data_IF_662569682193
#
_entry.id   IF_662569682193
#
_cell.length_a   1.000
_cell.length_b   1.000
_cell.length_c   1.000
_cell.angle_alpha   90.00
_cell.angle_beta   90.00
_cell.angle_gamma   90.00
#
_symmetry.space_group_name_H-M   'P 1'
#
loop_
_entity.id
_entity.type
_entity.pdbx_description
1 polymer ?
#
# COMPACT_ATOMS: atom_id res chain seq x y z
N UNK A 1 -5.99 -37.46 19.86
CA UNK A 1 -6.17 -35.95 19.76
C UNK A 1 -6.80 -35.61 18.29
N UNK A 2 -7.89 -35.19 18.21
CA UNK A 2 -8.18 -34.71 16.88
C UNK A 2 -7.91 -33.59 16.51
N UNK A 3 -7.00 -33.44 15.48
CA UNK A 3 -6.52 -32.19 15.04
C UNK A 3 -8.48 -31.42 14.35
N UNK A 4 -8.62 -30.56 15.28
CA UNK A 4 -9.96 -29.95 14.93
C UNK A 4 -9.26 -29.19 13.56
N UNK A 5 -9.49 -29.22 12.37
CA UNK A 5 -9.21 -28.33 11.20
C UNK A 5 -9.89 -27.15 11.66
N UNK A 6 -8.81 -25.93 11.21
CA UNK A 6 -9.35 -24.34 11.34
C UNK A 6 -10.36 -24.25 10.32
N UNK A 7 -11.36 -23.39 10.72
CA UNK A 7 -12.99 -23.14 10.07
C UNK A 7 -12.51 -22.96 8.90
N UNK A 8 -13.40 -23.42 7.82
CA UNK A 8 -13.47 -23.28 6.31
C UNK A 8 -13.02 -21.73 5.77
N UNK A 9 -11.90 -21.03 5.37
CA UNK A 9 -11.49 -19.93 4.92
C UNK A 9 -12.38 -19.51 3.87
N UNK A 10 -12.81 -18.37 3.92
CA UNK A 10 -13.57 -18.03 2.69
C UNK A 10 -12.41 -17.66 1.72
N UNK A 11 -12.04 -18.97 0.97
CA UNK A 11 -11.37 -18.53 -0.61
C UNK A 11 -11.20 -18.10 -1.02
N UNK A 12 -12.35 -17.21 -1.20
CA UNK A 12 -12.78 -16.13 -2.34
C UNK A 12 -12.87 -14.80 -1.71
N UNK A 13 -11.91 -14.29 -1.80
CA UNK A 13 -12.38 -12.58 -1.44
C UNK A 13 -12.94 -12.06 -3.01
N UNK A 14 -14.13 -12.47 -3.19
CA UNK A 14 -15.45 -11.82 -4.39
C UNK A 14 -15.70 -10.67 -3.76
N UNK A 15 -15.71 -9.18 -4.38
CA UNK A 15 -16.38 -8.42 -4.65
C UNK A 15 -15.44 -7.20 -3.90
N UNK A 16 -15.86 -6.04 -4.02
CA UNK A 16 -16.55 -4.84 -4.09
C UNK A 16 -15.69 -4.27 -2.80
N UNK A 17 -14.47 -4.52 -2.48
CA UNK A 17 -13.48 -3.25 -2.00
C UNK A 17 -13.96 -2.00 -2.99
N UNK A 18 -14.43 -1.27 -2.90
CA UNK A 18 -14.70 -0.13 -3.42
C UNK A 18 -13.38 0.66 -3.47
N UNK A 19 -12.88 1.10 -4.59
CA UNK A 19 -11.58 2.02 -4.16
C UNK A 19 -12.00 3.32 -3.92
N UNK A 20 -11.04 3.82 -3.30
CA UNK A 20 -11.39 4.97 -2.50
C UNK A 20 -9.84 6.01 -2.90
N UNK A 21 -9.83 7.22 -2.38
CA UNK A 21 -8.38 7.86 -2.62
C UNK A 21 -7.44 8.19 -2.20
N UNK A 22 -6.42 7.91 -1.63
CA UNK A 22 -5.45 8.14 -0.42
C UNK A 22 -3.99 8.34 -1.38
N UNK A 23 -3.77 9.80 -0.89
CA UNK A 23 -2.35 10.73 -0.78
C UNK A 23 -2.48 10.85 -2.73
N UNK A 24 -3.44 11.15 -3.38
CA UNK A 24 -3.70 11.22 -4.92
C UNK A 24 -3.53 9.71 -5.71
N UNK A 25 -3.14 8.64 -5.14
CA UNK A 25 -3.64 7.55 -5.67
C UNK A 25 -4.95 6.44 -5.56
N UNK A 26 -4.82 5.20 -6.10
CA UNK A 26 -6.32 4.91 -5.97
C UNK A 26 -5.82 3.83 -5.51
N UNK A 27 -6.65 3.19 -4.54
CA UNK A 27 -6.38 2.17 -3.82
C UNK A 27 -7.45 1.26 -2.94
N UNK A 28 -7.00 0.11 -2.79
CA UNK A 28 -8.17 -0.86 -3.03
C UNK A 28 -7.80 -1.67 -1.57
N UNK A 29 -8.86 -1.89 -0.58
CA UNK A 29 -8.08 -3.39 0.21
C UNK A 29 -8.90 -4.42 -0.37
N UNK A 30 -8.13 -5.38 -0.55
CA UNK A 30 -8.17 -6.93 -0.82
C UNK A 30 -8.33 -7.65 0.33
N UNK A 31 -7.31 -7.90 1.13
CA UNK A 31 -7.24 -8.75 2.35
C UNK A 31 -6.70 -7.77 3.55
N UNK A 32 -7.85 -7.59 4.49
CA UNK A 32 -7.86 -6.78 5.77
C UNK A 32 -7.07 -7.76 6.55
N UNK A 33 -6.10 -7.61 7.40
CA UNK A 33 -5.75 -7.81 8.24
C UNK A 33 -6.77 -8.73 9.61
N UNK A 34 -7.51 -8.42 9.52
CA UNK A 34 -9.27 -8.97 10.58
C UNK A 34 -9.30 -10.66 10.15
N UNK A 35 -9.43 -10.44 8.20
CA UNK A 35 -9.38 -11.94 7.13
C UNK A 35 -8.34 -12.95 7.61
N UNK A 36 -7.32 -12.47 8.44
CA UNK A 36 -6.10 -13.09 8.48
C UNK A 36 -5.85 -13.19 9.75
N UNK A 37 -6.05 -13.38 10.97
CA UNK A 37 -6.05 -12.77 12.47
C UNK A 37 -4.94 -12.24 12.53
N UNK A 38 -4.58 -11.11 12.03
CA UNK A 38 -3.28 -10.20 11.97
C UNK A 38 -2.50 -10.60 10.87
N UNK A 39 -2.12 -11.52 10.54
CA UNK A 39 -0.27 -12.22 9.81
C UNK A 39 -0.66 -10.71 8.75
N UNK A 40 -1.30 -10.61 7.71
CA UNK A 40 -1.40 -9.55 6.73
C UNK A 40 -2.48 -9.17 6.34
N UNK A 41 -1.90 -8.05 5.50
CA UNK A 41 -3.25 -7.44 4.38
C UNK A 41 -2.86 -7.10 3.72
N UNK A 42 -3.32 -7.23 2.46
CA UNK A 42 -3.12 -6.68 1.37
C UNK A 42 -3.70 -5.87 0.22
N UNK A 43 -3.12 -4.58 -0.19
CA UNK A 43 -4.01 -3.24 -0.68
C UNK A 43 -3.42 -3.56 -2.35
N UNK A 44 -4.03 -3.03 -3.23
CA UNK A 44 -4.02 -2.84 -4.85
C UNK A 44 -3.80 -1.45 -4.71
N UNK A 45 -2.61 -1.01 -5.26
CA UNK A 45 -2.50 0.49 -5.93
C UNK A 45 -2.64 0.55 -7.17
N UNK A 46 -2.76 2.06 -7.79
CA UNK A 46 -3.21 2.31 -8.88
C UNK A 46 -3.18 3.48 -9.03
N UNK A 47 -1.51 3.86 -9.79
CA UNK A 47 -1.39 5.03 -9.68
C UNK A 47 -0.92 5.77 -10.94
N UNK A 48 -0.41 6.79 -11.14
CA UNK A 48 -0.10 7.82 -12.37
C UNK A 48 1.00 7.91 -12.39
N UNK A 49 1.80 8.44 -13.61
CA UNK A 49 3.55 8.82 -13.98
C UNK A 49 3.71 10.06 -12.74
N UNK A 50 4.70 9.87 -12.18
CA UNK A 50 5.16 10.97 -11.37
C UNK A 50 4.25 10.77 -9.93
N UNK A 51 3.60 9.84 -9.46
CA UNK A 51 3.02 9.10 -7.98
C UNK A 51 4.10 8.64 -7.55
N UNK A 52 4.24 9.15 -5.78
CA UNK A 52 5.53 8.97 -5.23
C UNK A 52 5.06 9.74 -3.79
N UNK A 53 5.08 8.55 -2.54
CA UNK A 53 5.14 8.88 -1.39
C UNK A 53 6.36 9.52 -1.12
N UNK A 54 6.04 10.09 0.13
CA UNK A 54 7.06 10.60 0.66
C UNK A 54 8.40 9.58 1.32
N UNK A 55 9.43 9.60 1.31
CA UNK A 55 10.16 8.40 2.34
C UNK A 55 9.92 8.45 3.33
N UNK A 56 9.77 7.00 3.51
CA UNK A 56 9.16 6.72 4.88
C UNK A 56 9.33 5.44 5.25
N UNK A 57 9.27 5.27 7.12
CA UNK A 57 9.95 4.30 7.41
C UNK A 57 8.78 3.22 8.51
N UNK A 58 8.49 2.19 7.82
CA UNK A 58 7.16 1.11 8.85
C UNK A 58 8.25 0.52 10.06
N UNK A 59 7.20 1.40 11.39
CA UNK A 59 8.23 0.76 12.48
C UNK A 59 8.04 -1.07 12.41
N UNK A 60 6.49 -1.43 12.43
CA UNK A 60 6.01 -2.55 12.48
C UNK A 60 5.57 -3.72 11.32
N UNK A 61 6.10 -3.30 9.96
CA UNK A 61 5.36 -3.66 8.84
C UNK A 61 6.36 -4.13 7.97
N UNK A 62 6.85 -5.59 7.21
CA UNK A 62 7.79 -5.60 6.26
C UNK A 62 6.45 -4.94 5.09
N UNK A 63 6.91 -4.31 4.03
CA UNK A 63 6.21 -3.98 2.78
C UNK A 63 6.83 -4.57 1.63
N UNK A 64 5.67 -5.39 0.90
CA UNK A 64 5.90 -6.31 -0.35
C UNK A 64 5.55 -5.42 -1.47
N UNK A 65 6.06 -5.39 -2.44
CA UNK A 65 5.34 -4.10 -3.59
C UNK A 65 5.44 -6.07 -4.56
N UNK A 66 4.38 -6.12 -5.39
CA UNK A 66 4.48 -7.39 -6.38
C UNK A 66 3.85 -6.01 -7.73
N UNK A 67 4.59 -5.74 -8.43
CA UNK A 67 4.05 -5.20 -9.58
C UNK A 67 3.39 -5.82 -11.00
N UNK A 68 2.52 -5.12 -11.14
CA UNK A 68 1.10 -5.87 -11.87
C UNK A 68 1.40 -5.84 -13.12
N UNK A 69 1.26 -4.42 -13.28
CA UNK A 69 1.35 -3.38 -14.81
C UNK A 69 2.21 -2.07 -14.76
N UNK A 70 2.78 -1.92 -15.57
CA UNK A 70 3.75 -0.59 -15.99
C UNK A 70 4.78 -0.82 -15.34
N UNK A 71 5.74 0.47 -15.10
CA UNK A 71 7.28 0.27 -14.54
C UNK A 71 7.16 1.28 -13.24
N UNK A 72 7.75 1.02 -12.28
CA UNK A 72 8.15 1.45 -10.86
C UNK A 72 9.44 1.37 -10.33
N UNK A 73 9.94 2.62 -10.25
CA UNK A 73 11.21 3.08 -9.58
C UNK A 73 10.99 2.70 -8.20
N UNK A 74 11.87 2.46 -7.58
CA UNK A 74 12.44 1.49 -5.78
C UNK A 74 13.55 2.01 -5.36
N UNK A 75 13.11 2.88 -3.86
CA UNK A 75 14.21 3.84 -2.58
C UNK A 75 13.81 2.57 -2.11
N UNK A 76 14.95 1.72 -1.51
CA UNK A 76 14.78 0.86 0.05
C UNK A 76 15.97 1.15 0.36
N UNK A 77 15.93 1.44 1.14
CA UNK A 77 17.43 2.31 1.67
C UNK A 77 18.15 2.75 0.72
N UNK A 78 19.89 2.67 0.58
CA UNK A 78 20.37 2.71 -0.08
C UNK A 78 20.62 2.28 -1.72
N UNK A 79 19.23 1.48 -1.72
CA UNK A 79 19.21 1.00 -3.17
C UNK A 79 18.21 1.18 -3.96
N UNK A 80 18.68 2.02 -5.06
CA UNK A 80 17.67 2.37 -6.16
C UNK A 80 17.29 1.17 -7.39
N UNK A 81 16.22 0.96 -7.59
CA UNK A 81 16.13 -0.10 -8.83
C UNK A 81 14.52 0.10 -9.32
N UNK A 82 14.56 -0.59 -10.86
CA UNK A 82 13.65 -0.44 -11.49
C UNK A 82 12.36 -1.73 -11.53
N UNK A 83 11.51 -2.05 -11.34
CA UNK A 83 10.62 -2.79 -11.36
C UNK A 83 9.38 -2.61 -12.55
N UNK A 84 9.23 -3.90 -13.56
CA UNK A 84 8.13 -4.29 -13.86
C UNK A 84 7.60 -5.36 -13.82
N UNK A 85 5.76 -5.61 -14.95
CA UNK A 85 5.42 -6.35 -14.23
C UNK A 85 6.10 -7.92 -13.69
N UNK A 86 4.97 -8.62 -12.95
CA UNK A 86 5.60 -9.70 -12.73
C UNK A 86 7.13 -9.87 -11.42
N UNK A 87 7.69 -8.65 -10.85
CA UNK A 87 8.89 -8.65 -10.60
C UNK A 87 8.11 -8.16 -8.99
N UNK A 88 9.17 -8.51 -7.73
CA UNK A 88 8.57 -8.00 -6.88
C UNK A 88 9.69 -7.22 -6.02
N UNK A 89 9.84 -5.96 -4.53
CA UNK A 89 10.26 -6.04 -4.18
C UNK A 89 9.84 -5.81 -2.64
N UNK A 90 10.87 -5.68 -1.62
CA UNK A 90 10.55 -5.84 -0.13
C UNK A 90 11.60 -4.49 0.13
N UNK A 91 10.59 -4.08 1.43
CA UNK A 91 10.58 -2.24 2.08
C UNK A 91 10.69 -3.67 3.63
N UNK A 92 11.71 -3.86 4.06
CA UNK A 92 12.32 -4.41 5.60
C UNK A 92 11.49 -3.11 6.51
N UNK A 93 10.56 -3.54 7.35
CA UNK A 93 10.62 -2.63 8.56
C UNK A 93 11.56 -2.16 9.36
N UNK A 94 11.66 -0.81 9.57
CA UNK A 94 12.61 0.29 10.07
C UNK A 94 13.24 0.46 8.87
N UNK A 95 13.70 0.16 7.50
CA UNK A 95 14.62 0.79 6.22
C UNK A 95 13.25 1.35 5.65
N UNK A 96 14.31 2.83 5.66
CA UNK A 96 13.68 3.73 4.92
C UNK A 96 13.42 3.28 3.33
N UNK A 97 12.13 3.82 2.65
CA UNK A 97 11.77 3.37 1.38
C UNK A 97 10.34 4.03 0.82
N UNK A 98 10.54 4.29 -0.78
CA UNK A 98 9.74 5.12 -1.35
C UNK A 98 9.67 4.16 -2.81
N UNK A 99 9.02 4.68 -3.80
CA UNK A 99 8.81 4.38 -4.88
C UNK A 99 8.41 5.60 -5.44
N UNK A 100 8.21 5.57 -7.22
CA UNK A 100 7.79 6.75 -8.13
C UNK A 100 7.42 5.58 -9.27
N UNK A 101 6.41 6.24 -9.66
CA UNK A 101 5.91 5.78 -11.21
C UNK A 101 6.60 6.21 -12.30
N UNK A 102 6.73 5.12 -13.49
CA UNK A 102 7.75 5.25 -14.51
C UNK A 102 7.14 5.69 -15.92
N UNK A 103 6.14 4.41 -15.89
CA UNK A 103 4.71 4.51 -16.85
C UNK A 103 3.64 5.19 -16.75
N UNK A 104 3.08 5.83 -18.10
CA UNK A 104 1.69 6.42 -17.55
C UNK A 104 0.78 6.33 -16.75
N UNK A 105 0.64 4.74 -15.99
CA UNK A 105 0.16 4.48 -15.53
C UNK A 105 1.16 3.09 -14.55
N UNK A 106 0.58 2.56 -13.43
CA UNK A 106 1.27 1.36 -12.61
C UNK A 106 0.11 0.87 -11.95
N UNK A 107 -0.22 -0.15 -11.61
CA UNK A 107 -0.94 -1.00 -10.59
C UNK A 107 0.16 -1.95 -10.15
N UNK A 108 -0.33 -2.40 -8.95
CA UNK A 108 1.00 -3.13 -7.79
C UNK A 108 0.11 -3.33 -6.71
N UNK A 109 0.15 -4.64 -6.05
CA UNK A 109 -0.55 -5.34 -4.94
C UNK A 109 1.01 -4.74 -3.97
N UNK A 110 0.54 -4.61 -2.96
CA UNK A 110 0.88 -4.05 -1.93
C UNK A 110 0.28 -5.50 -0.16
N UNK A 111 1.49 -6.00 0.03
CA UNK A 111 1.54 -6.62 1.52
C UNK A 111 1.99 -6.32 1.92
N UNK A 112 0.96 -6.18 3.26
CA UNK A 112 1.95 -5.84 4.47
C UNK A 112 1.98 -6.71 5.82
N UNK A 113 3.28 -7.27 6.12
CA UNK A 113 3.40 -7.85 7.48
C UNK A 113 4.09 -7.50 8.37
N UNK A 114 3.36 -7.91 9.70
CA UNK A 114 1.94 -8.15 10.12
C UNK A 114 1.05 -7.12 9.88
N UNK A 115 -0.29 -7.32 9.03
CA UNK A 115 -1.15 -6.38 9.18
C UNK A 115 -1.51 -5.18 9.88
N UNK A 116 -1.84 -4.15 10.18
CA UNK A 116 -2.57 -3.04 11.17
C UNK A 116 -2.73 -1.51 10.67
N UNK A 117 -1.31 -1.60 9.24
CA UNK A 117 -1.49 -0.47 8.72
C UNK A 117 -2.46 0.09 7.33
N UNK A 118 -2.93 -1.05 7.18
CA UNK A 118 -4.29 -0.81 6.06
C UNK A 118 -5.49 0.20 6.75
N UNK A 119 -5.57 0.42 8.19
CA UNK A 119 -6.51 0.73 8.75
C UNK A 119 -5.99 2.72 8.86
N UNK A 120 -4.83 2.64 8.54
CA UNK A 120 -4.43 4.29 8.51
C UNK A 120 -4.79 4.82 6.69
N UNK A 121 -4.96 3.90 5.75
CA UNK A 121 -5.54 3.87 4.37
C UNK A 121 -6.55 4.15 4.80
N UNK A 122 -7.51 3.69 5.14
CA UNK A 122 -9.36 3.06 5.24
C UNK A 122 -9.67 4.32 5.91
N UNK A 123 -8.83 4.77 7.61
CA UNK A 123 -9.60 5.98 8.11
C UNK A 123 -8.67 7.10 7.72
N UNK A 124 -8.14 7.75 6.60
CA UNK A 124 -7.62 8.70 6.16
C UNK A 124 -7.89 9.00 4.58
N UNK A 125 -8.82 8.01 4.01
CA UNK A 125 -8.92 8.32 2.46
C UNK A 125 -10.32 8.86 2.28
N UNK A 126 -10.63 9.03 0.99
CA UNK A 126 -11.76 9.83 0.61
C UNK A 126 -12.29 9.04 -0.05
N UNK A 127 -13.75 9.14 -0.32
CA UNK A 127 -14.38 7.89 -1.28
C UNK A 127 -14.25 8.46 -2.69
N UNK A 128 -14.07 6.77 -3.66
CA UNK A 128 -14.18 7.32 -5.07
C UNK A 128 -15.93 7.43 -5.54
N UNK A 129 -16.25 8.47 -5.13
CA UNK A 129 -17.81 8.70 -5.40
C UNK A 129 -17.95 9.03 -7.45
N UNK A 130 -17.39 9.63 -7.61
CA UNK A 130 -16.90 9.52 -9.35
C UNK A 130 -15.67 9.17 -9.77
N UNK A 131 -15.38 7.81 -10.53
CA UNK A 131 -14.38 7.51 -11.45
C UNK A 131 -14.26 8.46 -12.77
N UNK A 132 -13.97 10.15 -12.34
CA UNK A 132 -13.28 10.94 -13.35
C UNK A 132 -11.84 10.53 -13.39
N UNK A 133 -10.88 10.55 -12.86
CA UNK A 133 -9.65 10.55 -12.74
C UNK A 133 -9.11 11.66 -12.09
N UNK A 134 -9.66 12.33 -11.17
CA UNK A 134 -9.67 13.24 -10.66
C UNK A 134 -9.76 13.16 -8.61
N UNK A 135 -8.51 13.15 -8.46
CA UNK A 135 -8.12 12.89 -7.17
C UNK A 135 -9.22 14.20 -6.42
N UNK A 136 -10.04 13.15 -5.19
CA UNK A 136 -10.81 14.39 -4.32
C UNK A 136 -9.01 15.07 -3.45
N UNK A 137 -9.82 16.32 -3.15
CA UNK A 137 -8.81 16.80 -2.50
C UNK A 137 -8.71 16.34 -0.65
N UNK A 138 -7.23 16.66 -0.60
CA UNK A 138 -6.69 15.85 0.84
C UNK A 138 -5.50 16.86 1.49
N UNK A 139 -5.43 16.87 2.62
CA UNK A 139 -4.43 17.32 3.36
C UNK A 139 -3.24 16.39 3.78
N UNK A 140 -2.47 16.76 2.83
CA UNK A 140 -1.28 15.61 3.28
C UNK A 140 -0.58 15.65 4.60
N UNK A 141 -0.56 16.93 5.13
CA UNK A 141 0.18 16.85 6.62
C UNK A 141 -0.53 15.98 7.55
N UNK A 142 -1.74 16.09 7.68
CA UNK A 142 -2.78 15.68 8.58
C UNK A 142 -3.09 13.88 8.02
N UNK A 143 -2.85 13.83 6.96
CA UNK A 143 -2.84 12.15 6.43
C UNK A 143 -1.66 11.80 7.24
N UNK A 144 -0.13 12.72 7.08
CA UNK A 144 1.26 12.01 7.44
C UNK A 144 1.36 11.83 9.23
N UNK A 145 0.82 12.83 9.80
CA UNK A 145 0.82 13.15 10.86
C UNK A 145 -0.32 11.86 11.75
N UNK A 146 -1.61 11.46 11.19
CA UNK A 146 -2.56 10.25 11.25
C UNK A 146 -1.02 9.42 11.26
N UNK A 147 -0.20 8.93 10.53
CA UNK A 147 -0.05 7.84 9.88
C UNK A 147 1.24 7.47 11.56
N UNK A 148 1.60 8.20 12.28
CA UNK A 148 2.29 8.28 13.41
C UNK A 148 1.80 7.53 14.53
N UNK A 149 0.46 7.14 14.24
CA UNK A 149 -0.25 6.45 15.43
C UNK A 149 0.18 4.70 14.86
N UNK A 150 0.15 4.83 13.23
CA UNK A 150 0.65 3.57 12.79
C UNK A 150 1.98 2.76 12.81
N UNK A 151 2.93 3.86 13.19
CA UNK A 151 4.27 3.56 13.38
C UNK A 151 4.75 3.67 11.92
N UNK A 152 4.19 4.47 11.00
CA UNK A 152 4.61 5.55 9.80
C UNK A 152 5.50 6.91 10.06
N UNK A 153 6.34 6.58 9.63
CA UNK A 153 7.39 8.00 9.89
C UNK A 153 7.96 8.41 8.56
N UNK A 154 7.63 9.72 7.85
CA UNK A 154 8.33 10.27 7.10
C UNK A 154 9.33 10.75 7.81
N UNK A 155 10.34 10.63 6.61
CA UNK A 155 11.91 11.02 7.54
C UNK A 155 12.85 11.71 5.76
N UNK A 156 11.87 11.69 4.38
CA UNK A 156 12.43 12.43 3.74
C UNK A 156 11.32 13.19 2.74
N UNK A 157 11.55 13.51 1.51
CA UNK A 157 10.79 14.22 0.24
C UNK A 157 10.73 12.81 -0.48
N UNK A 158 9.55 12.88 -1.30
CA UNK A 158 9.12 11.79 -2.59
C UNK A 158 10.69 11.92 -3.40
N UNK A 159 11.12 10.40 -3.57
CA UNK A 159 12.29 10.72 -4.72
C UNK A 159 12.27 11.40 -6.08
N UNK A 160 12.83 11.54 -6.92
CA UNK A 160 12.49 12.49 -8.20
C UNK A 160 12.33 11.72 -9.17
#
# INVERSE_FOLDING_TARGET
>A
MTTAFPPPVQSALRGSQQPFWFLGGRVRLLVSGAATTGAVSVLEFSDTRGQAPPLHVHDREDEIWSVVDGSITFVVGDDVFDLGPGEVALGPRGTAHSYVVRSATARMLVTYAPSGVEEWFVTNSSPLEEDDGTPAPFDVAAIVSAGLRFGVHVVGPPPA
#
